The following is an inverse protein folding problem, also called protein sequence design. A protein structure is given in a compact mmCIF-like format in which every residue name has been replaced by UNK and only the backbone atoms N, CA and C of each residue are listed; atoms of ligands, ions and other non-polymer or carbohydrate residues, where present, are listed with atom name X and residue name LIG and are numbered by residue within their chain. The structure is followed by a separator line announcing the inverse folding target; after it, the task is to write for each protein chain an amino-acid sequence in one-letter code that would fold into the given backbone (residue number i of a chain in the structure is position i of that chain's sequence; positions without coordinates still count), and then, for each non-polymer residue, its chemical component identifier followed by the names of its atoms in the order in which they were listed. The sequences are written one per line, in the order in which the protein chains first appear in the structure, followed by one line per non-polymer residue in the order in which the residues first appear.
data_IF_886406491154
#
_entry.id   IF_886406491154
#
_cell.length_a   1.000
_cell.length_b   1.000
_cell.length_c   1.000
_cell.angle_alpha   90.00
_cell.angle_beta   90.00
_cell.angle_gamma   90.00
#
_symmetry.space_group_name_H-M   'P 1'
#
loop_
_entity.id
_entity.type
_entity.pdbx_description
1 polymer ?
#
# COMPACT_ATOMS: atom_id res chain seq x y z
N UNK A 1 5.30 -24.98 -8.49
CA UNK A 1 4.35 -25.82 -9.58
C UNK A 1 2.96 -26.35 -9.42
N UNK A 2 2.06 -26.24 -9.90
CA UNK A 2 0.83 -26.99 -9.81
C UNK A 2 0.58 -27.98 -10.02
N UNK A 3 -0.39 -29.22 -9.60
CA UNK A 3 -0.29 -30.55 -10.08
C UNK A 3 -0.16 -30.52 -11.63
N UNK A 4 -0.27 -29.68 -12.30
CA UNK A 4 -0.48 -30.04 -13.82
C UNK A 4 0.90 -29.37 -14.62
N UNK A 5 2.01 -28.72 -13.52
CA UNK A 5 2.95 -28.02 -14.22
C UNK A 5 2.69 -26.82 -14.93
N UNK A 6 1.57 -26.66 -14.96
CA UNK A 6 1.47 -24.86 -15.58
C UNK A 6 1.66 -23.72 -14.31
N UNK A 7 2.78 -22.56 -14.92
CA UNK A 7 2.72 -21.34 -13.87
C UNK A 7 1.47 -20.99 -13.22
N UNK A 8 1.44 -21.07 -11.93
CA UNK A 8 0.76 -20.10 -11.10
C UNK A 8 0.60 -18.70 -11.74
N UNK A 9 -1.26 -18.57 -11.65
CA UNK A 9 -1.78 -17.48 -11.96
C UNK A 9 -1.47 -16.58 -10.66
N UNK A 10 -0.76 -15.09 -10.29
CA UNK A 10 -0.79 -14.67 -9.08
C UNK A 10 -1.51 -13.10 -9.43
N UNK A 11 -3.33 -13.00 -8.42
CA UNK A 11 -3.74 -11.91 -8.45
C UNK A 11 -3.64 -11.70 -7.28
N UNK A 12 -2.69 -11.56 -6.81
CA UNK A 12 -2.55 -10.83 -5.08
C UNK A 12 -1.39 -10.39 -5.10
N UNK A 13 -1.15 -9.18 -6.15
CA UNK A 13 0.15 -8.63 -6.23
C UNK A 13 0.18 -7.02 -4.94
N UNK A 14 -1.28 -6.68 -4.29
CA UNK A 14 -1.31 -5.87 -3.21
C UNK A 14 -0.58 -6.69 -2.04
N UNK A 15 -0.41 -8.22 -1.63
CA UNK A 15 0.13 -8.47 -0.89
C UNK A 15 1.60 -8.11 -0.55
N UNK A 16 2.14 -8.57 -2.15
CA UNK A 16 3.70 -8.54 -2.12
C UNK A 16 4.15 -9.04 -3.70
N UNK A 17 4.83 -8.39 -4.15
CA UNK A 17 5.53 -8.69 -6.00
C UNK A 17 6.54 -9.37 -6.01
N UNK A 18 7.33 -10.12 -6.67
CA UNK A 18 8.51 -10.74 -6.79
C UNK A 18 9.36 -9.69 -7.38
N UNK A 19 10.42 -9.33 -6.88
CA UNK A 19 11.49 -8.77 -7.27
C UNK A 19 12.05 -9.07 -8.74
N UNK A 20 11.66 -7.79 -9.48
CA UNK A 20 12.07 -7.56 -11.20
C UNK A 20 13.27 -8.46 -10.91
N UNK A 21 13.96 -8.82 -12.37
CA UNK A 21 14.94 -9.44 -12.95
C UNK A 21 16.32 -8.09 -12.68
N UNK A 22 15.26 -7.34 -13.21
CA UNK A 22 16.66 -6.12 -13.39
C UNK A 22 16.76 -5.41 -12.12
N UNK A 23 15.91 -5.40 -10.82
CA UNK A 23 16.53 -4.52 -9.49
C UNK A 23 16.97 -6.01 -8.57
N UNK A 24 17.04 -7.13 -9.03
CA UNK A 24 18.12 -8.16 -8.08
C UNK A 24 19.67 -8.41 -9.24
N UNK A 25 19.84 -7.89 -10.55
CA UNK A 25 20.81 -7.65 -11.12
C UNK A 25 21.81 -6.62 -10.21
N UNK A 26 20.34 -5.47 -9.93
CA UNK A 26 21.43 -4.29 -9.59
C UNK A 26 21.90 -4.57 -7.58
N UNK A 27 21.10 -5.62 -7.24
CA UNK A 27 21.41 -5.63 -5.90
C UNK A 27 22.25 -6.65 -5.56
N UNK A 28 22.87 -7.37 -6.50
CA UNK A 28 23.67 -8.60 -6.45
C UNK A 28 25.18 -8.14 -6.29
N UNK A 29 25.62 -7.11 -6.74
CA UNK A 29 27.14 -6.58 -6.40
C UNK A 29 26.87 -6.20 -5.00
N UNK A 30 26.56 -5.78 -4.57
CA UNK A 30 26.02 -5.05 -2.91
C UNK A 30 26.56 -6.04 -1.85
N UNK A 31 26.15 -7.70 -1.90
CA UNK A 31 26.09 -8.11 -1.49
C UNK A 31 27.73 -8.75 -1.16
N UNK A 32 28.11 -9.05 -2.06
CA UNK A 32 29.41 -9.48 -2.03
C UNK A 32 30.48 -8.66 -2.65
N UNK A 33 30.37 -8.03 -3.82
CA UNK A 33 31.86 -7.14 -4.21
C UNK A 33 31.61 -5.93 -3.53
N UNK A 34 30.50 -4.91 -3.86
CA UNK A 34 30.51 -3.98 -3.52
C UNK A 34 30.06 -3.71 -1.86
N UNK A 35 30.33 -4.32 -0.82
CA UNK A 35 30.20 -4.54 0.24
C UNK A 35 30.74 -3.66 1.57
N UNK A 36 31.22 -2.45 1.07
CA UNK A 36 31.22 -1.38 1.73
C UNK A 36 30.31 -0.79 3.00
N UNK A 37 30.67 -0.42 4.03
CA UNK A 37 29.60 0.42 4.89
C UNK A 37 29.92 2.07 3.86
N UNK A 38 28.79 2.35 3.71
CA UNK A 38 28.50 3.98 3.88
C UNK A 38 29.67 5.05 4.48
N UNK A 39 29.81 4.99 5.80
CA UNK A 39 29.64 5.57 6.55
C UNK A 39 31.66 5.61 6.96
N UNK A 40 32.00 4.81 5.99
CA UNK A 40 33.64 4.48 5.88
C UNK A 40 34.32 4.91 5.17
N UNK A 41 35.55 5.85 5.34
CA UNK A 41 36.31 6.64 4.33
C UNK A 41 36.84 6.41 3.88
N UNK A 42 37.26 5.12 3.10
CA UNK A 42 37.84 4.58 1.88
C UNK A 42 37.30 4.75 0.34
N UNK A 43 37.97 3.85 -0.04
CA UNK A 43 36.69 3.85 -1.51
C UNK A 43 35.68 3.01 -1.35
N UNK A 44 35.77 1.93 -0.99
CA UNK A 44 34.80 0.54 -1.03
C UNK A 44 33.18 1.12 -0.26
N UNK A 45 33.94 1.95 0.64
CA UNK A 45 32.11 2.95 1.55
C UNK A 45 31.88 4.20 0.95
N UNK A 46 32.92 4.90 -0.12
CA UNK A 46 32.32 6.12 -0.96
C UNK A 46 31.64 5.32 -2.07
N UNK A 47 32.00 4.15 -2.65
CA UNK A 47 31.19 3.92 -3.59
C UNK A 47 29.83 3.04 -2.95
N UNK A 48 29.49 2.53 -2.21
CA UNK A 48 28.17 2.42 -1.17
C UNK A 48 27.41 3.57 -1.17
N UNK A 49 28.37 4.79 -0.82
CA UNK A 49 27.16 5.88 -0.09
C UNK A 49 27.32 6.35 -1.48
N UNK A 50 27.92 6.64 -2.61
CA UNK A 50 27.28 7.18 -3.72
C UNK A 50 25.98 6.24 -4.11
N UNK A 51 26.47 5.14 -3.83
CA UNK A 51 25.08 3.79 -4.81
C UNK A 51 23.60 4.33 -3.93
N UNK A 52 23.78 4.49 -2.46
CA UNK A 52 22.83 4.90 -1.59
C UNK A 52 22.33 6.30 -2.07
N UNK A 53 23.01 7.02 -2.53
CA UNK A 53 22.79 8.76 -2.64
C UNK A 53 22.19 8.75 -4.56
N UNK A 54 22.75 7.91 -5.29
CA UNK A 54 21.66 7.76 -6.51
C UNK A 54 20.47 6.86 -6.52
N UNK A 55 20.36 6.46 -5.48
CA UNK A 55 18.97 5.77 -5.27
C UNK A 55 18.10 6.24 -4.65
N UNK A 56 18.71 7.08 -3.88
CA UNK A 56 18.13 8.80 -2.97
C UNK A 56 17.39 9.91 -4.00
N UNK A 57 18.47 9.97 -5.24
CA UNK A 57 17.71 11.03 -6.23
C UNK A 57 16.70 10.13 -6.85
N UNK A 58 16.67 8.98 -7.61
CA UNK A 58 16.06 8.10 -8.14
C UNK A 58 14.17 8.00 -7.68
N UNK A 59 14.34 7.67 -5.96
CA UNK A 59 12.93 7.94 -5.20
C UNK A 59 12.44 8.89 -5.08
N UNK A 60 13.37 10.28 -4.90
CA UNK A 60 13.40 11.59 -4.67
C UNK A 60 12.30 12.45 -6.46
N UNK A 61 13.00 11.95 -6.86
CA UNK A 61 12.36 12.25 -8.85
C UNK A 61 11.16 11.41 -9.10
N UNK A 62 10.74 10.25 -8.50
CA UNK A 62 9.72 9.38 -8.31
C UNK A 62 8.65 9.94 -8.17
N UNK A 63 8.69 10.89 -6.82
CA UNK A 63 7.72 11.55 -5.78
C UNK A 63 7.56 12.83 -6.30
N UNK A 64 8.18 13.78 -6.83
CA UNK A 64 8.60 14.84 -7.36
C UNK A 64 8.90 15.42 -5.81
N UNK A 65 9.86 15.21 -4.99
CA UNK A 65 10.15 15.61 -4.27
C UNK A 65 11.93 16.14 -4.08
N UNK A 66 12.55 16.65 -3.47
CA UNK A 66 13.81 16.63 -2.93
C UNK A 66 14.68 15.50 -2.50
N UNK A 67 16.05 15.23 -2.53
CA UNK A 67 16.90 14.27 -2.23
C UNK A 67 16.46 14.42 -0.38
N UNK A 68 16.76 15.46 -0.14
CA UNK A 68 16.72 15.74 1.37
C UNK A 68 15.93 15.39 2.04
N UNK A 69 14.52 15.44 1.80
CA UNK A 69 13.29 14.91 2.21
C UNK A 69 12.92 13.59 1.85
N UNK A 70 14.08 12.22 1.35
CA UNK A 70 13.84 10.99 1.30
C UNK A 70 14.83 10.62 2.51
N UNK A 71 13.94 9.52 3.60
CA UNK A 71 14.84 9.03 4.48
C UNK A 71 14.75 7.35 4.40
N UNK A 72 15.53 6.58 4.34
CA UNK A 72 15.11 5.03 3.82
C UNK A 72 14.90 4.62 5.14
N UNK A 73 14.21 3.52 5.28
CA UNK A 73 13.56 2.70 6.21
C UNK A 73 13.52 1.12 6.16
N UNK A 74 12.88 0.42 6.62
CA UNK A 74 12.56 -1.05 6.41
C UNK A 74 11.69 -1.28 6.03
N UNK A 75 10.37 -0.58 5.35
CA UNK A 75 9.25 -0.76 4.88
C UNK A 75 8.13 0.33 5.16
N UNK A 76 6.91 0.08 4.47
CA UNK A 76 5.62 0.82 5.05
C UNK A 76 5.27 1.12 6.30
N UNK A 77 5.59 -0.06 7.31
CA UNK A 77 5.34 0.00 8.50
C UNK A 77 6.27 0.53 9.63
N UNK A 78 7.34 0.81 9.28
CA UNK A 78 8.41 1.60 10.01
C UNK A 78 8.55 3.10 9.68
N UNK A 79 7.88 3.53 8.21
CA UNK A 79 7.98 4.42 8.09
C UNK A 79 6.58 4.97 8.34
N UNK A 80 5.41 4.16 8.21
CA UNK A 80 4.38 4.89 9.42
C UNK A 80 4.51 5.15 10.47
N UNK A 81 5.39 4.43 11.38
CA UNK A 81 4.89 4.74 12.78
C UNK A 81 6.03 5.66 12.74
N UNK A 82 7.11 5.97 12.09
CA UNK A 82 8.14 7.10 12.15
C UNK A 82 7.60 8.37 11.45
N UNK A 83 6.95 8.37 10.94
CA UNK A 83 6.10 9.82 10.80
C UNK A 83 5.15 10.03 11.39
N UNK A 84 4.06 8.73 11.98
CA UNK A 84 3.22 9.52 13.10
C UNK A 84 3.58 9.98 14.32
N UNK A 85 4.66 9.07 15.23
CA UNK A 85 4.93 9.31 15.94
C UNK A 85 5.95 10.95 16.29
N UNK A 86 6.64 10.86 14.99
CA UNK A 86 7.26 12.31 14.53
C UNK A 86 6.63 13.28 14.84
N UNK A 87 5.22 13.38 13.96
CA UNK A 87 4.52 14.31 13.98
C UNK A 87 3.51 14.83 15.19
N UNK A 88 3.43 13.95 16.50
CA UNK A 88 2.76 13.97 17.24
C UNK A 88 3.99 14.59 18.50
N UNK A 89 5.33 14.39 18.54
CA UNK A 89 6.28 15.25 18.98
C UNK A 89 6.43 16.53 18.34
N UNK A 90 6.11 17.16 17.08
CA UNK A 90 6.24 18.28 16.42
C UNK A 90 4.91 19.43 16.95
N UNK A 91 4.02 18.53 17.69
CA UNK A 91 2.85 19.16 18.23
C UNK A 91 2.24 19.09 19.50
N UNK A 92 3.31 19.47 20.24
CA UNK A 92 2.95 18.77 21.75
C UNK A 92 1.69 19.56 23.00
N UNK A 93 1.14 20.47 22.09
CA UNK A 93 0.12 21.56 22.62
C UNK A 93 -1.27 20.84 22.44
N UNK A 94 -1.12 19.87 21.13
CA UNK A 94 -2.13 19.37 20.67
C UNK A 94 -2.30 18.05 21.15
N UNK A 95 -4.22 17.84 21.17
CA UNK A 95 -4.33 16.32 21.69
C UNK A 95 -4.98 15.34 20.75
N UNK A 96 -5.60 15.51 19.87
CA UNK A 96 -6.29 15.09 18.82
C UNK A 96 -5.66 14.50 17.68
N UNK A 97 -5.67 13.03 17.23
CA UNK A 97 -5.57 12.57 16.38
C UNK A 97 -6.77 12.10 15.06
N UNK A 98 -6.48 12.39 14.11
CA UNK A 98 -7.50 12.22 13.14
C UNK A 98 -6.84 11.17 12.16
N UNK A 99 -7.62 9.99 12.13
CA UNK A 99 -7.50 8.74 11.61
C UNK A 99 -8.06 7.85 10.26
N UNK A 100 -8.20 7.91 8.92
CA UNK A 100 -9.06 7.18 8.59
C UNK A 100 -9.25 5.71 9.22
N UNK A 101 -10.50 5.63 9.45
CA UNK A 101 -10.66 3.86 9.70
C UNK A 101 -10.96 2.90 8.88
N UNK A 102 -10.01 2.96 7.54
CA UNK A 102 -9.38 1.98 6.79
C UNK A 102 -8.14 2.19 6.45
N UNK A 103 -7.21 2.78 7.17
CA UNK A 103 -6.19 3.02 7.37
C UNK A 103 -5.00 1.11 8.06
N UNK A 104 -4.07 0.64 7.21
CA UNK A 104 -3.16 -0.25 7.61
C UNK A 104 -3.05 -0.31 9.33
N UNK A 105 -3.17 -1.54 9.32
CA UNK A 105 -2.72 -1.71 10.99
C UNK A 105 -1.06 -0.83 11.76
N UNK A 106 -0.38 -0.61 10.76
CA UNK A 106 1.15 0.13 11.38
C UNK A 106 0.31 0.98 11.93
N UNK A 107 -0.93 2.12 11.37
CA UNK A 107 -1.31 3.72 12.01
C UNK A 107 -2.54 2.76 12.74
N UNK A 108 -3.65 1.92 12.57
CA UNK A 108 -4.69 1.68 13.66
C UNK A 108 -3.96 1.12 14.41
N UNK A 109 -2.96 0.37 14.39
CA UNK A 109 -2.49 -0.47 15.53
C UNK A 109 -1.68 0.57 17.09
N UNK A 110 -1.46 1.48 16.55
CA UNK A 110 -1.18 2.97 17.20
C UNK A 110 -2.12 3.57 17.88
N UNK A 111 -3.35 3.25 18.00
CA UNK A 111 -4.85 3.80 17.77
C UNK A 111 -4.75 3.89 19.73
N UNK A 112 -4.31 2.59 20.10
CA UNK A 112 -5.26 2.44 21.76
C UNK A 112 -3.98 3.10 22.45
N UNK A 113 -2.49 2.87 21.76
CA UNK A 113 -1.26 3.54 22.40
C UNK A 113 -1.76 4.97 22.27
N UNK A 114 -2.01 5.97 21.46
CA UNK A 114 -1.98 7.49 21.50
C UNK A 114 -3.24 7.78 22.87
N UNK A 115 -5.04 7.07 22.74
CA UNK A 115 -5.31 7.28 23.78
C UNK A 115 -5.05 6.68 25.22
N UNK A 116 -4.07 5.88 25.01
CA UNK A 116 -3.53 5.72 26.51
C UNK A 116 -2.26 6.90 26.64
N UNK A 117 -2.31 7.28 26.43
CA UNK A 117 -1.19 8.81 26.06
C UNK A 117 -1.87 9.83 26.14
N UNK A 118 -3.15 9.75 26.52
CA UNK A 118 -3.94 11.29 26.49
C UNK A 118 -4.56 12.04 24.61
N UNK A 119 -4.29 11.10 23.80
CA UNK A 119 -4.86 12.01 22.99
C UNK A 119 -6.22 11.46 22.28
N UNK A 120 -6.87 11.91 21.86
CA UNK A 120 -8.10 12.07 21.37
C UNK A 120 -8.34 11.52 19.66
N UNK A 121 -8.72 10.16 19.76
CA UNK A 121 -8.40 9.79 18.27
C UNK A 121 -9.70 9.42 17.43
N UNK A 122 -10.04 10.18 16.53
CA UNK A 122 -11.35 10.78 15.94
C UNK A 122 -10.93 9.66 14.74
N UNK A 123 -11.52 8.71 14.41
CA UNK A 123 -12.08 7.69 13.17
C UNK A 123 -12.57 8.51 12.22
N UNK A 124 -11.99 8.62 10.81
CA UNK A 124 -13.31 9.47 9.83
C UNK A 124 -13.75 7.57 8.94
N UNK A 125 -14.94 7.15 8.73
CA UNK A 125 -15.72 6.76 8.26
C UNK A 125 -15.24 6.59 6.83
N UNK A 126 -14.98 5.43 6.05
CA UNK A 126 -15.42 5.41 4.47
C UNK A 126 -17.02 5.41 4.27
N UNK A 127 -17.33 6.06 2.85
CA UNK A 127 -18.51 5.87 2.05
C UNK A 127 -18.65 3.97 2.13
N UNK A 128 -20.21 3.57 1.63
CA UNK A 128 -20.03 2.46 1.11
C UNK A 128 -19.07 1.55 0.43
N UNK A 129 -18.69 2.68 -0.53
CA UNK A 129 -17.86 2.46 -1.91
C UNK A 129 -16.31 2.43 -1.50
N UNK A 130 -16.28 2.59 0.02
CA UNK A 130 -14.89 2.68 0.31
C UNK A 130 -14.20 3.70 0.41
N UNK A 131 -14.94 5.16 -0.57
CA UNK A 131 -14.27 6.34 -0.20
C UNK A 131 -14.60 7.02 1.32
N UNK A 132 -13.08 8.11 1.18
CA UNK A 132 -13.06 8.63 2.12
C UNK A 132 -13.33 10.04 1.73
N UNK A 133 -14.56 11.20 2.42
CA UNK A 133 -14.70 12.04 1.92
C UNK A 133 -13.85 13.30 2.24
N UNK A 134 -13.62 14.18 2.21
CA UNK A 134 -12.98 15.84 2.32
C UNK A 134 -13.44 16.04 3.51
N UNK A 135 -15.16 16.01 3.18
CA UNK A 135 -15.83 17.25 4.02
C UNK A 135 -16.04 16.38 5.48
N UNK A 136 -15.89 14.91 5.11
CA UNK A 136 -15.85 14.14 7.22
C UNK A 136 -14.58 14.43 7.79
N UNK A 137 -13.78 14.51 6.62
CA UNK A 137 -12.38 14.71 7.62
C UNK A 137 -12.11 16.26 7.60
N UNK A 138 -12.58 17.16 7.36
CA UNK A 138 -13.02 18.34 7.55
C UNK A 138 -13.27 18.72 9.10
N UNK A 139 -15.00 18.09 8.85
CA UNK A 139 -15.57 17.99 10.44
C UNK A 139 -14.69 17.16 11.32
N UNK A 140 -14.03 16.23 11.16
CA UNK A 140 -13.28 15.83 12.48
C UNK A 140 -12.04 16.63 12.90
N UNK A 141 -11.50 17.52 11.75
CA UNK A 141 -10.10 17.87 12.18
C UNK A 141 -10.87 19.24 12.74
N UNK A 142 -10.20 19.57 13.98
CA UNK A 142 -10.02 20.94 15.13
C UNK A 142 -8.75 21.68 14.92
N UNK A 143 -8.59 22.96 15.71
CA UNK A 143 -7.45 23.56 16.02
C UNK A 143 -6.41 22.75 16.88
N UNK A 144 -7.42 22.12 17.88
CA UNK A 144 -6.52 20.69 18.83
C UNK A 144 -5.70 19.85 17.67
N UNK A 145 -6.20 19.48 16.15
CA UNK A 145 -5.58 18.38 15.90
C UNK A 145 -4.51 18.24 15.09
N UNK A 146 -3.67 17.62 15.78
CA UNK A 146 -2.06 17.40 15.96
C UNK A 146 -1.32 16.57 14.53
N UNK A 147 -2.61 15.73 14.33
CA UNK A 147 -2.15 14.36 13.08
C UNK A 147 -3.92 14.22 12.16
N UNK A 148 -3.22 14.79 10.73
CA UNK A 148 -4.27 13.51 10.67
C UNK A 148 -3.77 12.36 9.36
N UNK A 149 -3.91 11.15 9.19
CA UNK A 149 -3.62 10.38 8.67
C UNK A 149 -4.58 9.59 8.12
N UNK A 150 -4.12 9.95 6.85
CA UNK A 150 -5.30 9.14 5.17
C UNK A 150 -4.35 8.72 4.37
N UNK A 151 -4.68 6.77 3.85
CA UNK A 151 -4.26 6.41 3.24
C UNK A 151 -4.46 6.87 1.55
N UNK A 152 -3.22 7.31 0.75
CA UNK A 152 -3.69 7.86 -0.68
C UNK A 152 -4.59 6.61 -1.35
N UNK A 153 -4.55 5.08 -1.51
CA UNK A 153 -5.01 4.08 -2.12
C UNK A 153 -5.71 3.16 -0.47
N UNK A 154 -6.60 2.57 -0.86
CA UNK A 154 -6.80 1.98 -0.02
C UNK A 154 -6.36 0.13 -0.94
N UNK A 155 -5.45 -0.04 0.33
CA UNK A 155 -5.24 -1.88 -0.48
C UNK A 155 -6.03 -2.78 -0.24
N UNK A 156 -7.05 -2.95 0.08
CA UNK A 156 -8.28 -3.88 0.35
C UNK A 156 -9.42 -3.38 -1.48
N UNK A 157 -9.76 -2.09 -0.95
CA UNK A 157 -10.42 -1.85 -2.47
C UNK A 157 -10.33 -1.40 -3.56
N UNK A 158 -8.87 -0.47 -3.22
CA UNK A 158 -8.46 0.20 -4.65
C UNK A 158 -9.05 1.43 -4.37
N UNK A 159 -9.86 2.01 -3.27
CA UNK A 159 -10.44 3.15 -3.19
C UNK A 159 -9.79 4.32 -3.32
N UNK A 160 -9.32 5.49 -3.71
CA UNK A 160 -8.10 6.67 -3.77
C UNK A 160 -9.13 7.68 -2.67
N UNK A 161 -8.11 8.27 -2.51
CA UNK A 161 -8.50 9.48 -1.07
C UNK A 161 -8.04 10.83 -2.31
N UNK A 162 -8.96 11.98 -1.78
CA UNK A 162 -8.59 13.18 -2.06
C UNK A 162 -7.39 13.86 -1.37
N UNK A 163 -6.18 13.51 -1.79
CA UNK A 163 -5.04 13.69 -0.56
C UNK A 163 -4.91 14.97 -0.56
N UNK A 164 -4.70 15.89 -1.81
CA UNK A 164 -4.58 17.14 -1.87
C UNK A 164 -5.76 18.14 -1.01
N UNK A 165 -6.75 17.72 -1.06
CA UNK A 165 -8.03 18.37 -0.27
C UNK A 165 -7.68 18.01 1.05
N UNK A 166 -7.34 16.56 1.45
CA UNK A 166 -7.05 16.43 2.79
C UNK A 166 -6.00 17.52 3.21
N UNK A 167 -5.08 17.47 2.72
CA UNK A 167 -3.93 18.28 2.99
C UNK A 167 -4.17 19.63 3.27
N UNK A 168 -5.24 20.33 2.66
CA UNK A 168 -5.59 21.77 2.52
C UNK A 168 -6.50 21.87 4.16
N UNK A 169 -7.03 21.07 4.19
CA UNK A 169 -7.81 21.34 5.52
C UNK A 169 -7.14 20.79 6.54
N UNK A 170 -6.03 19.75 6.52
CA UNK A 170 -5.09 19.58 7.93
C UNK A 170 -4.45 20.84 8.14
N UNK A 171 -3.91 21.61 7.02
CA UNK A 171 -3.15 23.26 6.73
C UNK A 171 -3.58 23.91 7.63
N UNK A 172 -5.17 24.00 6.41
CA UNK A 172 -6.08 25.59 7.44
C UNK A 172 -5.87 25.29 8.94
N UNK A 173 -6.34 24.19 9.53
CA UNK A 173 -6.49 24.04 11.16
C UNK A 173 -4.93 23.56 11.92
N UNK A 174 -3.68 23.65 11.27
CA UNK A 174 -2.61 24.10 11.29
C UNK A 174 -2.00 22.72 11.64
N UNK A 175 -3.02 21.20 11.79
CA UNK A 175 -2.95 19.98 11.68
C UNK A 175 -1.46 19.64 10.87
N UNK A 176 -0.78 18.15 11.12
CA UNK A 176 0.53 17.78 10.11
C UNK A 176 -0.35 16.62 9.82
N UNK A 177 -0.20 16.25 8.40
CA UNK A 177 -0.72 15.19 7.02
C UNK A 177 0.09 14.16 6.76
N UNK A 178 -0.35 12.95 7.41
CA UNK A 178 0.67 11.80 7.31
C UNK A 178 0.20 11.22 6.40
N UNK A 179 0.18 10.35 5.02
CA UNK A 179 0.05 9.50 3.72
C UNK A 179 0.57 8.45 4.11
N UNK A 180 -0.38 7.20 4.40
CA UNK A 180 0.40 6.01 3.48
C UNK A 180 0.00 5.63 2.17
N UNK A 181 1.39 5.85 1.34
CA UNK A 181 1.82 5.36 -0.34
C UNK A 181 1.64 4.77 -0.45
N UNK A 182 1.85 3.60 0.42
CA UNK A 182 2.19 2.70 0.17
C UNK A 182 1.78 1.60 -1.10
N UNK A 183 0.15 1.76 -0.88
CA UNK A 183 -0.65 1.09 -2.08
C UNK A 183 -0.73 2.23 -3.44
N UNK A 184 -0.30 2.91 -3.32
CA UNK A 184 -0.40 3.81 -4.29
C UNK A 184 0.80 4.07 -5.18
N UNK A 185 2.09 4.16 -4.81
CA UNK A 185 3.26 4.33 -5.37
C UNK A 185 3.52 3.74 -6.14
N UNK A 186 3.64 3.74 -7.66
CA UNK A 186 3.91 2.91 -8.87
C UNK A 186 2.82 1.98 -9.23
N UNK A 187 1.40 2.62 -8.84
CA UNK A 187 -0.05 2.07 -9.30
C UNK A 187 -0.82 3.14 -9.67
N UNK A 188 -0.67 4.59 -8.77
CA UNK A 188 -1.13 6.17 -9.75
C UNK A 188 -0.02 6.99 -9.76
N UNK A 189 -0.14 8.03 -10.54
CA UNK A 189 0.27 9.06 -10.61
C UNK A 189 0.43 9.57 -8.88
N UNK A 190 1.90 9.95 -9.00
CA UNK A 190 1.81 10.54 -7.41
C UNK A 190 2.79 11.52 -7.69
N UNK A 191 2.69 12.82 -7.09
CA UNK A 191 3.94 14.23 -7.18
C UNK A 191 3.45 15.24 -5.88
N UNK A 192 4.31 15.10 -5.23
CA UNK A 192 4.80 15.09 -3.74
C UNK A 192 4.54 16.98 -3.89
N UNK A 193 5.28 17.37 -5.31
CA UNK A 193 5.31 18.84 -5.41
C UNK A 193 3.56 19.56 -5.36
N UNK A 194 2.57 18.79 -6.08
CA UNK A 194 1.35 19.53 -6.18
C UNK A 194 0.85 19.26 -4.67
N UNK A 195 0.84 18.55 -4.19
CA UNK A 195 -0.56 18.17 -2.76
C UNK A 195 0.62 18.76 -1.63
N UNK A 196 -0.58 18.84 -0.57
CA UNK A 196 -0.25 19.25 0.52
C UNK A 196 -0.03 17.91 1.84
N UNK A 197 1.50 17.24 1.33
CA UNK A 197 1.42 16.36 2.46
C UNK A 197 3.02 16.16 3.24
N UNK A 198 2.69 16.57 4.76
CA UNK A 198 3.89 16.97 5.26
C UNK A 198 4.65 15.35 5.51
N UNK A 199 3.83 13.89 5.49
CA UNK A 199 4.99 12.87 5.09
C UNK A 199 4.23 11.76 4.38
N UNK A 200 4.63 10.92 3.51
CA UNK A 200 4.77 9.88 3.11
C UNK A 200 5.42 8.52 2.62
N UNK A 201 4.62 7.31 3.29
CA UNK A 201 5.74 6.40 3.59
C UNK A 201 5.40 5.36 2.19
N UNK A 202 6.47 4.66 1.60
CA UNK A 202 6.65 3.59 0.52
C UNK A 202 7.43 2.54 1.26
N UNK A 203 6.46 1.40 0.26
CA UNK A 203 7.58 -0.19 0.59
C UNK A 203 8.12 -0.70 -1.16
N UNK A 204 9.31 -1.00 -1.07
CA UNK A 204 9.71 -1.55 -2.28
C UNK A 204 9.14 -2.84 -2.64
N UNK A 205 8.62 -4.10 -1.74
CA UNK A 205 7.85 -5.16 -2.19
C UNK A 205 6.68 -4.72 -2.67
N UNK A 206 6.46 -3.69 -2.79
CA UNK A 206 4.76 -3.61 -3.46
C UNK A 206 4.87 -3.03 -4.94
N UNK A 207 6.31 -2.31 -5.35
CA UNK A 207 6.64 -1.99 -6.50
C UNK A 207 7.75 -2.99 -7.13
N UNK A 208 8.11 -4.38 -7.03
CA UNK A 208 8.82 -5.02 -7.54
C UNK A 208 10.46 -5.06 -6.96
N UNK A 209 10.47 -4.43 -6.16
CA UNK A 209 11.45 -4.24 -4.99
C UNK A 209 11.37 -4.94 -3.89
N UNK A 210 13.13 -5.17 -3.25
CA UNK A 210 13.14 -6.12 -2.46
C UNK A 210 12.30 -5.78 -0.96
N UNK A 211 11.91 -6.93 -0.14
CA UNK A 211 11.24 -6.93 1.11
C UNK A 211 12.59 -6.53 1.99
N UNK A 212 11.94 -5.64 2.92
CA UNK A 212 12.94 -5.03 4.09
C UNK A 212 13.99 -3.62 3.42
N UNK A 213 13.24 -3.31 3.05
CA UNK A 213 13.69 -2.22 1.88
C UNK A 213 12.21 -1.09 1.99
N UNK A 214 12.12 0.29 2.42
CA UNK A 214 11.03 0.96 2.07
C UNK A 214 11.74 2.72 1.99
N UNK A 215 10.92 3.91 1.87
CA UNK A 215 11.40 5.17 2.41
C UNK A 215 10.03 5.47 2.82
N UNK A 216 10.68 7.11 3.79
CA UNK A 216 9.63 7.68 3.96
C UNK A 216 10.23 9.19 3.52
N UNK A 217 8.88 10.00 3.09
CA UNK A 217 9.20 11.40 2.30
C UNK A 217 8.93 11.94 3.97
N UNK A 218 9.56 13.51 3.98
CA UNK A 218 10.00 14.10 5.31
C UNK A 218 9.63 15.83 4.89
N UNK A 219 8.51 16.01 4.36
CA UNK A 219 8.59 17.60 3.57
C UNK A 219 9.48 18.76 4.59
N UNK A 220 9.36 18.57 5.57
CA UNK A 220 9.95 19.62 6.79
C UNK A 220 10.84 18.91 7.74
N UNK A 221 12.39 18.87 6.79
CA UNK A 221 13.08 17.63 7.83
C UNK A 221 13.49 18.50 9.07
N UNK A 222 13.40 19.69 9.53
CA UNK A 222 13.68 20.19 10.38
C UNK A 222 12.35 19.73 11.65
N UNK A 223 12.79 19.83 12.99
CA UNK A 223 12.13 18.96 14.24
C UNK A 223 11.39 17.47 14.17
N UNK A 224 11.78 16.90 12.67
CA UNK A 224 11.46 15.58 13.02
C UNK A 224 12.53 14.70 13.64
N UNK A 225 11.92 13.54 14.48
CA UNK A 225 12.27 12.83 15.29
C UNK A 225 12.21 11.58 15.11
N UNK A 226 13.67 10.99 15.45
CA UNK A 226 13.77 9.56 14.44
C UNK A 226 13.14 8.40 15.60
N UNK A 227 12.70 7.74 14.52
CA UNK A 227 11.81 6.73 15.23
C UNK A 227 13.02 5.52 16.21
N UNK A 228 14.27 5.28 15.30
CA UNK A 228 15.45 4.98 15.28
C UNK A 228 16.70 5.64 15.46
N UNK A 229 17.15 6.44 16.78
CA UNK A 229 17.85 7.25 16.77
C UNK A 229 19.41 6.73 16.15
N UNK A 230 20.16 7.66 15.31
CA UNK A 230 21.22 7.33 15.04
C UNK A 230 22.30 8.52 14.17
N UNK A 231 23.45 8.06 13.63
CA UNK A 231 24.06 9.17 12.72
C UNK A 231 23.70 9.33 11.82
N UNK A 232 23.15 8.08 10.97
CA UNK A 232 22.64 7.87 9.49
C UNK A 232 21.46 8.54 9.04
N UNK A 233 21.67 8.57 7.95
CA UNK A 233 20.10 9.19 7.46
C UNK A 233 19.82 10.70 7.63
N UNK A 234 20.98 11.26 7.80
CA UNK A 234 21.47 12.83 8.50
C UNK A 234 20.67 12.90 9.67
N UNK A 235 21.17 11.77 10.64
CA UNK A 235 20.11 11.52 12.22
C UNK A 235 18.90 11.06 12.18
N UNK A 236 18.13 11.12 11.30
CA UNK A 236 16.60 11.05 11.09
C UNK A 236 16.31 9.07 11.05
N UNK A 237 17.51 7.96 10.68
CA UNK A 237 17.53 6.58 11.30
C UNK A 237 18.55 6.22 11.27
N UNK A 238 18.76 5.73 12.53
CA UNK A 238 20.08 5.10 12.51
C UNK A 238 19.99 3.91 12.36
N UNK A 239 21.50 3.15 12.40
CA UNK A 239 21.73 1.74 12.04
C UNK A 239 22.35 2.01 10.40
N UNK A 240 23.77 1.05 10.46
CA UNK A 240 23.86 1.13 8.84
C UNK A 240 23.00 0.51 8.01
N UNK A 241 22.80 1.45 6.97
CA UNK A 241 22.10 1.30 5.66
C UNK A 241 22.11 0.08 4.84
N UNK A 242 21.19 -0.52 4.41
CA UNK A 242 20.87 -1.82 3.68
C UNK A 242 21.22 -1.25 2.38
N UNK A 243 22.42 -1.27 1.79
CA UNK A 243 22.81 -0.81 0.58
C UNK A 243 21.88 -1.64 -0.28
N UNK A 244 21.85 -2.70 -0.66
CA UNK A 244 21.44 -3.42 -1.46
C UNK A 244 19.89 -3.10 -1.58
N UNK A 245 19.36 -3.58 -0.75
CA UNK A 245 18.00 -2.89 -0.27
C UNK A 245 17.50 -1.64 -0.82
N UNK A 246 18.33 -0.49 -0.26
CA UNK A 246 18.22 1.06 -1.28
C UNK A 246 18.30 0.99 -2.59
N UNK A 247 19.24 0.03 -2.90
CA UNK A 247 19.71 -0.06 -4.78
C UNK A 247 18.42 -0.64 -5.01
N UNK A 248 18.35 -1.46 -4.71
CA UNK A 248 16.68 -2.57 -5.31
C UNK A 248 15.84 -1.61 -4.88
N UNK A 249 15.62 -0.74 -3.92
CA UNK A 249 14.40 0.54 -4.32
C UNK A 249 14.60 0.88 -5.73
N UNK A 250 15.69 1.73 -5.64
CA UNK A 250 15.73 2.86 -6.23
C UNK A 250 15.52 2.44 -7.83
N UNK A 251 16.02 1.28 -7.81
CA UNK A 251 15.98 0.68 -8.84
C UNK A 251 14.23 0.19 -9.46
N UNK A 252 13.46 -0.05 -8.47
CA UNK A 252 12.47 -0.30 -8.42
C UNK A 252 11.32 0.64 -8.90
N UNK A 253 11.87 2.07 -8.35
CA UNK A 253 11.16 3.32 -8.59
C UNK A 253 11.51 4.08 -10.21
N UNK A 254 12.57 3.48 -10.60
CA UNK A 254 12.67 3.34 -11.94
C UNK A 254 11.42 2.54 -12.95
N UNK A 255 11.88 1.65 -12.92
CA UNK A 255 10.74 0.57 -13.36
C UNK A 255 9.58 0.93 -12.96
N UNK A 256 9.12 1.44 -11.81
CA UNK A 256 7.61 1.97 -11.82
C UNK A 256 7.33 3.22 -12.28
N UNK A 257 8.17 3.93 -12.64
CA UNK A 257 7.94 5.15 -13.65
C UNK A 257 7.97 4.66 -15.15
N UNK A 258 8.50 3.64 -15.72
CA UNK A 258 8.29 3.55 -16.59
C UNK A 258 6.73 2.96 -17.09
N UNK A 259 6.26 2.03 -15.72
CA UNK A 259 5.19 1.24 -15.89
C UNK A 259 3.79 2.37 -15.95
N UNK A 260 4.26 3.23 -14.94
CA UNK A 260 3.33 4.76 -15.08
C UNK A 260 2.71 4.89 -16.31
N UNK A 261 4.06 4.98 -16.78
CA UNK A 261 3.71 5.42 -18.25
C UNK A 261 3.00 4.78 -19.12
N UNK A 262 3.06 3.28 -19.50
CA UNK A 262 2.70 3.10 -20.41
C UNK A 262 2.12 1.70 -20.05
N UNK A 263 2.37 1.09 -18.80
CA UNK A 263 1.78 -0.42 -18.31
C UNK A 263 0.30 -0.18 -17.64
N UNK A 264 0.03 0.85 -17.85
CA UNK A 264 -1.37 1.20 -16.09
C UNK A 264 -2.66 0.40 -16.91
N UNK A 265 -2.78 1.12 -18.19
CA UNK A 265 -3.70 1.09 -19.04
C UNK A 265 -4.02 -0.33 -19.34
N UNK A 266 -3.31 -1.56 -20.15
CA UNK A 266 -3.21 -2.67 -20.18
C UNK A 266 -3.84 -3.48 -19.13
N UNK A 267 -3.01 -3.00 -17.99
CA UNK A 267 -3.51 -3.41 -16.49
C UNK A 267 -5.18 -3.17 -16.19
N UNK A 268 -5.31 -1.86 -16.57
CA UNK A 268 -6.89 -1.74 -16.16
C UNK A 268 -7.79 -2.48 -17.19
N UNK A 269 -7.50 -2.57 -18.32
CA UNK A 269 -8.42 -3.64 -19.14
C UNK A 269 -8.42 -4.98 -18.96
N UNK A 270 -7.54 -4.97 -18.38
CA UNK A 270 -8.05 -6.63 -17.77
C UNK A 270 -8.22 -7.18 -16.36
N UNK A 271 -8.37 -6.02 -15.54
CA UNK A 271 -9.26 -6.05 -14.05
C UNK A 271 -9.97 -5.63 -14.93
N UNK A 272 -11.24 -5.12 -15.83
CA UNK A 272 -12.14 -4.56 -15.85
C UNK A 272 -12.86 -5.66 -16.75
N UNK A 273 -12.03 -6.52 -17.94
CA UNK A 273 -12.29 -7.65 -18.10
C UNK A 273 -12.62 -8.95 -17.07
N UNK A 274 -11.86 -9.02 -16.06
CA UNK A 274 -11.87 -9.84 -15.16
C UNK A 274 -13.17 -9.54 -14.24
N UNK A 275 -13.46 -8.35 -13.70
CA UNK A 275 -14.64 -7.89 -12.69
C UNK A 275 -15.76 -8.38 -13.54
N UNK A 276 -15.84 -7.70 -15.05
CA UNK A 276 -17.10 -7.99 -15.88
C UNK A 276 -17.56 -9.07 -16.00
N UNK A 277 -16.38 -10.46 -16.18
CA UNK A 277 -16.68 -11.55 -16.18
C UNK A 277 -17.28 -12.26 -15.03
N UNK A 278 -16.64 -12.36 -14.13
CA UNK A 278 -17.22 -12.48 -12.44
C UNK A 278 -18.54 -11.62 -12.31
N UNK A 279 -19.00 -10.88 -12.72
CA UNK A 279 -19.88 -10.23 -12.05
C UNK A 279 -21.25 -10.86 -13.03
N UNK A 280 -21.27 -11.22 -14.05
CA UNK A 280 -21.92 -11.74 -14.70
C UNK A 280 -22.55 -13.29 -14.53
N UNK A 281 -21.12 -14.07 -13.90
CA UNK A 281 -21.18 -14.70 -13.18
C UNK A 281 -21.98 -15.33 -12.48
N UNK A 282 -21.96 -14.61 -11.31
CA UNK A 282 -22.50 -14.57 -10.14
C UNK A 282 -23.42 -13.68 -9.52
N UNK A 283 -25.05 -14.39 -9.86
CA UNK A 283 -26.12 -13.45 -9.31
C UNK A 283 -25.91 -13.30 -8.02
N UNK A 284 -26.10 -11.78 -8.07
CA UNK A 284 -25.88 -10.74 -6.62
C UNK A 284 -24.37 -10.41 -6.35
N UNK A 285 -23.31 -11.17 -7.15
CA UNK A 285 -21.99 -10.63 -6.69
C UNK A 285 -22.05 -9.18 -7.19
N UNK A 286 -21.45 -8.53 -6.09
CA UNK A 286 -20.76 -7.10 -6.39
C UNK A 286 -19.37 -6.73 -6.04
N UNK A 287 -19.53 -5.35 -6.66
CA UNK A 287 -17.89 -4.61 -6.37
C UNK A 287 -18.25 -4.41 -4.81
N UNK A 288 -17.24 -4.20 -4.00
CA UNK A 288 -16.61 -3.29 -2.83
C UNK A 288 -16.41 -2.23 -3.40
N UNK A 289 -16.01 -1.47 -3.97
CA UNK A 289 -15.25 -0.57 -4.71
C UNK A 289 -15.61 0.66 -5.53
N UNK A 290 -15.37 2.19 -5.84
CA UNK A 290 -16.10 3.20 -6.24
C UNK A 290 -16.55 2.86 -7.68
N UNK A 291 -17.39 2.92 -8.30
CA UNK A 291 -17.90 2.78 -9.51
C UNK A 291 -17.08 3.90 -10.49
N UNK A 292 -16.74 5.41 -9.86
CA UNK A 292 -16.03 5.92 -10.79
C UNK A 292 -14.63 5.44 -11.04
N UNK A 293 -13.63 5.99 -12.06
CA UNK A 293 -12.51 5.07 -12.55
C UNK A 293 -11.23 5.75 -11.93
N UNK A 294 -11.53 7.55 -11.83
CA UNK A 294 -10.57 8.12 -11.45
C UNK A 294 -10.58 8.34 -9.80
N UNK A 295 -11.53 7.77 -9.21
CA UNK A 295 -11.38 7.62 -7.96
C UNK A 295 -10.99 6.12 -7.39
N UNK A 296 -10.66 5.25 -8.52
CA UNK A 296 -10.46 3.96 -8.43
C UNK A 296 -8.77 3.36 -8.87
N UNK A 297 -8.03 2.90 -7.99
CA UNK A 297 -6.99 2.23 -8.72
C UNK A 297 -7.33 0.88 -9.72
N UNK A 298 -6.35 1.50 -10.70
CA UNK A 298 -6.42 0.62 -12.25
C UNK A 298 -6.14 -1.16 -12.15
N UNK A 299 -5.67 -1.62 -11.02
CA UNK A 299 -5.32 -2.92 -10.84
C UNK A 299 -5.24 -3.93 -9.91
N UNK A 300 -6.45 -3.24 -8.92
CA UNK A 300 -7.83 -4.00 -8.18
C UNK A 300 -9.29 -4.10 -8.40
N UNK A 301 -9.21 -5.36 -7.64
CA UNK A 301 -10.85 -5.34 -7.58
C UNK A 301 -11.38 -5.77 -6.14
N UNK A 302 -12.46 -5.56 -5.65
CA UNK A 302 -12.44 -6.38 -4.24
C UNK A 302 -14.03 -6.26 -4.67
N UNK A 303 -14.47 -8.19 -4.30
CA UNK A 303 -15.78 -8.44 -5.20
C UNK A 303 -16.76 -9.40 -3.92
N UNK A 304 -17.66 -8.85 -3.40
CA UNK A 304 -18.44 -9.76 -2.39
C UNK A 304 -19.10 -11.21 -3.65
N UNK A 305 -18.95 -12.11 -3.05
CA UNK A 305 -20.20 -13.42 -3.74
C UNK A 305 -20.64 -13.99 -2.01
N UNK A 306 -21.67 -13.47 -2.57
CA UNK A 306 -22.87 -13.30 -1.47
C UNK A 306 -23.64 -15.47 -1.48
N UNK A 307 -23.51 -15.39 -0.25
CA UNK A 307 -23.59 -17.07 0.30
C UNK A 307 -22.87 -17.66 -0.29
N UNK A 308 -21.53 -17.52 -0.44
CA UNK A 308 -20.05 -18.15 -0.94
C UNK A 308 -18.92 -18.15 -0.01
N UNK A 309 -18.95 -18.46 1.10
CA UNK A 309 -17.31 -18.68 1.79
C UNK A 309 -16.17 -18.02 1.42
N UNK A 310 -15.68 -16.81 1.38
CA UNK A 310 -14.74 -16.73 1.16
C UNK A 310 -13.23 -17.68 1.24
N UNK A 311 -13.44 -18.19 2.47
CA UNK A 311 -12.11 -19.13 2.43
C UNK A 311 -12.27 -20.61 1.53
N UNK A 312 -13.49 -20.70 1.04
CA UNK A 312 -13.84 -21.75 0.32
C UNK A 312 -13.28 -21.57 -1.44
N UNK A 313 -13.61 -19.72 -1.70
CA UNK A 313 -13.05 -19.54 -3.10
C UNK A 313 -11.80 -19.65 -3.14
N UNK A 314 -11.23 -19.14 -1.97
CA UNK A 314 -9.39 -18.74 -2.00
C UNK A 314 -8.92 -20.42 -2.04
N UNK A 315 -9.26 -21.45 -1.28
CA UNK A 315 -9.08 -22.83 -1.04
C UNK A 315 -9.11 -22.99 -2.35
N UNK A 316 -10.41 -23.28 -3.28
CA UNK A 316 -10.89 -23.73 -4.76
C UNK A 316 -10.07 -23.22 -5.77
N UNK A 317 -9.52 -21.94 -5.69
CA UNK A 317 -8.86 -21.18 -6.49
C UNK A 317 -7.43 -21.35 -6.44
N UNK A 318 -6.78 -21.52 -4.88
CA UNK A 318 -5.09 -22.30 -5.03
C UNK A 318 -4.81 -23.56 -5.13
N UNK A 319 -5.84 -24.43 -5.20
CA UNK A 319 -5.43 -25.78 -5.68
C UNK A 319 -5.70 -25.49 -7.07
N UNK A 320 -6.17 -24.83 -8.00
CA UNK A 320 -5.66 -24.52 -9.13
C UNK A 320 -4.67 -23.64 -9.22
N UNK A 321 -3.44 -23.17 -8.55
CA UNK A 321 -2.57 -22.76 -8.75
C UNK A 321 -3.11 -21.04 -9.28
N UNK A 322 -4.21 -20.39 -8.52
CA UNK A 322 -4.64 -18.89 -8.61
C UNK A 322 -4.55 -18.61 -7.44
N UNK A 323 -3.85 -17.44 -7.09
CA UNK A 323 -3.94 -16.63 -5.86
C UNK A 323 -4.21 -15.49 -5.86
N UNK A 324 -5.42 -15.67 -4.65
CA UNK A 324 -5.87 -14.75 -4.19
C UNK A 324 -5.62 -13.59 -2.73
N UNK A 325 -6.75 -13.09 -2.57
CA UNK A 325 -7.13 -12.47 -1.01
C UNK A 325 -7.78 -12.38 -0.52
N UNK A 326 -8.35 -12.41 0.66
CA UNK A 326 -9.81 -11.74 1.59
C UNK A 326 -9.55 -10.58 2.25
N UNK A 327 -8.14 -9.96 1.78
CA UNK A 327 -7.81 -8.38 2.51
C UNK A 327 -7.27 -8.57 3.96
N UNK A 328 -8.18 -9.39 4.49
CA UNK A 328 -7.41 -9.60 6.11
C UNK A 328 -6.11 -10.38 6.16
N UNK A 329 -5.40 -10.20 7.37
CA UNK A 329 -4.18 -11.01 7.50
C UNK A 329 -5.46 -12.32 7.98
N UNK A 330 -4.33 -13.48 7.70
CA UNK A 330 -4.84 -14.71 8.52
C UNK A 330 -4.38 -14.46 10.09
N UNK A 331 -4.78 -14.16 11.36
CA UNK A 331 -4.09 -14.59 12.23
C UNK A 331 -4.30 -16.02 12.94
N UNK A 332 -3.30 -16.28 13.49
CA UNK A 332 -3.32 -18.04 14.02
C UNK A 332 -4.61 -18.55 13.82
N UNK A 333 -5.39 -19.01 12.96
CA UNK A 333 -6.92 -20.01 13.38
C UNK A 333 -7.64 -20.04 13.80
N UNK A 334 -7.96 -18.23 12.85
CA UNK A 334 -9.93 -18.11 12.86
C UNK A 334 -9.41 -16.90 12.24
N UNK A 335 -10.73 -16.86 10.55
CA UNK A 335 -10.33 -15.68 9.86
C UNK A 335 -11.46 -14.81 10.15
N UNK A 336 -10.79 -13.34 10.77
CA UNK A 336 -10.99 -12.68 10.71
C UNK A 336 -11.79 -11.71 9.83
N UNK A 337 -12.83 -11.25 9.75
CA UNK A 337 -13.70 -10.25 8.24
C UNK A 337 -13.13 -8.84 8.24
N UNK A 338 -11.98 -8.39 7.26
CA UNK A 338 -11.92 -7.06 6.99
C UNK A 338 -12.35 -5.89 7.79
N UNK A 339 -11.43 -5.75 8.70
CA UNK A 339 -12.23 -3.90 9.11
C UNK A 339 -12.54 -3.13 7.97
N UNK A 340 -11.99 -3.31 7.06
CA UNK A 340 -11.99 -1.93 5.83
C UNK A 340 -13.55 -2.56 5.68
N UNK A 341 -13.81 -3.38 5.21
CA UNK A 341 -15.41 -4.01 4.80
C UNK A 341 -16.25 -3.59 5.35
N UNK A 342 -15.70 -4.03 7.04
CA UNK A 342 -16.81 -4.10 7.94
C UNK A 342 -16.99 -2.08 8.23
N UNK A 343 -16.57 -1.02 7.89
CA UNK A 343 -16.14 -0.14 8.08
C UNK A 343 -17.20 0.42 7.22
N UNK A 344 -16.97 -0.38 5.87
CA UNK A 344 -18.10 0.48 4.62
C UNK A 344 -19.25 -0.16 5.18
N UNK A 345 -19.61 -0.62 5.94
CA UNK A 345 -20.68 -1.00 6.51
C UNK A 345 -21.56 -2.60 5.88
N UNK A 346 -20.53 -3.52 5.54
CA UNK A 346 -20.84 -4.79 4.86
C UNK A 346 -21.00 -5.59 6.37
N UNK A 347 -21.40 -6.55 6.38
CA UNK A 347 -22.27 -7.03 7.81
C UNK A 347 -20.80 -8.16 7.72
N UNK A 348 -20.44 -9.08 9.10
CA UNK A 348 -19.54 -9.86 8.88
C UNK A 348 -19.43 -10.63 8.07
N UNK A 349 -20.92 -11.60 7.70
CA UNK A 349 -20.73 -12.95 6.82
C UNK A 349 -20.72 -12.01 5.31
N UNK A 350 -20.98 -10.93 4.76
CA UNK A 350 -20.57 -10.10 3.42
C UNK A 350 -19.20 -10.11 3.64
N UNK A 351 -18.67 -9.92 4.72
CA UNK A 351 -16.91 -9.42 4.70
C UNK A 351 -16.36 -10.79 4.42
N UNK A 352 -16.16 -11.54 5.07
CA UNK A 352 -16.19 -12.82 5.12
C UNK A 352 -16.26 -13.69 3.47
N UNK A 353 -17.19 -13.28 2.69
CA UNK A 353 -17.70 -13.82 1.43
C UNK A 353 -16.89 -12.66 0.34
N UNK A 354 -16.01 -12.16 0.63
CA UNK A 354 -15.21 -11.39 -0.22
C UNK A 354 -13.82 -11.31 -0.61
N UNK A 355 -13.52 -11.45 -1.50
CA UNK A 355 -12.11 -11.72 -2.27
C UNK A 355 -12.07 -10.39 -2.69
N UNK A 356 -10.35 -9.79 -2.66
CA UNK A 356 -9.79 -9.30 -3.16
C UNK A 356 -8.73 -9.46 -4.92
N UNK A 357 -8.45 -9.14 -5.62
CA UNK A 357 -8.13 -9.50 -6.66
C UNK A 357 -7.44 -8.62 -6.89
N UNK A 358 -5.68 -8.51 -7.34
CA UNK A 358 -5.02 -7.45 -7.81
C UNK A 358 -3.88 -8.21 -8.32
N UNK A 359 -3.96 -7.63 -9.79
CA UNK A 359 -3.30 -7.66 -10.76
C UNK A 359 -1.89 -6.68 -11.16
N UNK A 360 -0.59 -7.76 -11.04
CA UNK A 360 0.65 -7.42 -10.94
C UNK A 360 0.81 -7.09 -12.91
N UNK A 361 2.04 -6.68 -13.00
CA UNK A 361 2.40 -6.49 -14.48
C UNK A 361 2.63 -7.17 -15.50
N UNK A 362 2.67 -8.60 -15.07
CA UNK A 362 3.13 -9.66 -15.17
C UNK A 362 1.82 -10.45 -15.94
N UNK A 363 0.23 -10.21 -15.34
CA UNK A 363 -0.60 -10.68 -15.56
C UNK A 363 -1.16 -10.71 -16.83
N UNK A 364 -1.79 -11.80 -17.77
CA UNK A 364 -1.66 -11.51 -19.19
C UNK A 364 -3.08 -12.21 -19.49
N UNK A 365 -3.83 -11.54 -20.58
CA UNK A 365 -5.01 -12.08 -20.70
C UNK A 365 -5.39 -13.61 -20.65
N UNK A 366 -4.40 -14.34 -20.90
CA UNK A 366 -4.60 -15.76 -20.77
C UNK A 366 -4.55 -16.54 -19.21
N UNK A 367 -4.22 -15.42 -18.24
CA UNK A 367 -4.19 -15.78 -17.09
C UNK A 367 -5.46 -15.07 -16.33
N UNK A 368 -6.35 -14.04 -17.03
CA UNK A 368 -7.46 -14.23 -17.08
C UNK A 368 -8.66 -14.71 -17.34
N UNK A 369 -8.56 -15.20 -18.66
CA UNK A 369 -9.49 -16.33 -18.92
C UNK A 369 -9.25 -17.36 -18.26
N UNK A 370 -8.01 -18.07 -17.88
CA UNK A 370 -7.79 -19.40 -17.06
C UNK A 370 -8.41 -19.17 -15.82
N UNK A 371 -8.77 -17.68 -14.97
CA UNK A 371 -9.02 -18.10 -14.06
C UNK A 371 -10.30 -17.40 -13.90
N UNK A 372 -11.22 -17.01 -14.96
CA UNK A 372 -12.56 -17.20 -15.36
C UNK A 372 -13.19 -18.66 -15.45
N UNK A 373 -12.74 -19.09 -16.30
CA UNK A 373 -12.52 -20.63 -16.26
C UNK A 373 -12.74 -21.30 -15.21
N UNK A 374 -12.10 -21.28 -14.23
CA UNK A 374 -12.25 -21.78 -12.69
C UNK A 374 -13.20 -21.06 -12.03
N UNK A 375 -13.49 -20.25 -11.98
CA UNK A 375 -14.17 -19.24 -11.23
C UNK A 375 -15.91 -20.13 -11.84
N UNK A 376 -16.29 -20.53 -13.24
CA UNK A 376 -17.02 -21.02 -13.68
C UNK A 376 -17.40 -22.45 -13.02
N UNK A 377 -16.86 -23.25 -13.12
CA UNK A 377 -16.59 -24.47 -12.34
C UNK A 377 -17.43 -24.38 -11.17
N UNK A 378 -17.09 -23.27 -10.32
CA UNK A 378 -17.34 -23.29 -8.90
C UNK A 378 -18.91 -22.54 -8.98
N UNK A 379 -18.71 -21.43 -10.06
CA UNK A 379 -20.71 -20.87 -10.18
C UNK A 379 -21.76 -22.14 -10.56
N UNK A 380 -21.42 -22.87 -11.12
CA UNK A 380 -22.21 -24.13 -11.81
C UNK A 380 -22.41 -25.19 -10.41
N UNK A 381 -21.64 -24.92 -9.62
CA UNK A 381 -21.88 -25.99 -8.56
C UNK A 381 -22.53 -24.97 -7.40
N UNK A 382 -22.59 -24.04 -7.23
CA UNK A 382 -23.33 -23.37 -6.66
C UNK A 382 -24.83 -23.27 -6.63
N UNK A 383 -25.03 -22.79 -8.56
CA UNK A 383 -26.37 -22.69 -8.94
C UNK A 383 -26.92 -23.98 -8.82
N UNK A 384 -26.77 -25.20 -9.00
CA UNK A 384 -27.10 -26.72 -8.71
C UNK A 384 -27.42 -26.97 -7.33
N UNK A 385 -27.15 -26.41 -6.21
CA UNK A 385 -27.59 -26.32 -5.02
C UNK A 385 -28.72 -25.04 -4.57
N UNK A 386 -29.25 -23.99 -5.42
CA UNK A 386 -30.26 -23.23 -5.09
C UNK A 386 -31.17 -23.95 -5.73
N UNK A 387 -31.25 -24.91 -7.00
CA UNK A 387 -32.35 -25.37 -7.71
C UNK A 387 -32.72 -26.72 -7.37
#
# INVERSE_FOLDING_TARGET
MTARGERPVDLDSSATTPVSRRVLEKMIPYFREEYGNPSSPYDAGERAKMAVTEARLAVASFLGAESREIVFTSGGTESNQAAVRSSLLQRPDRRTVVLSAIEHSSILGLADEFERNGYRVRRVRPRPDGRIEAEDVDEAVTMDTALVAVMWVNNETGAIAPVGTIGEIAHRKGALFHCDGVAAVGKVPVDLSAVGIDSLSLSAHKIYGPKGAGALFVRRTEGFHPLIPGSQERKRRGGTENVPGIVGLGEATREAMDFLSSGVEPVKRLRDRFEHGVLEMFPGARRNAPAEEDVRAPHMTNVLFPGIPGEKLLWFLGKRGIRVSMGSACSAGSVEPSHVLLSMGLTREEALSSLRFSLGRQVTEADIDRTLAVLSEMAVTVGRRVS
#
